data_IF_996220697102
#
_entry.id   IF_996220697102
#
_cell.length_a   1.000
_cell.length_b   1.000
_cell.length_c   1.000
_cell.angle_alpha   90.00
_cell.angle_beta   90.00
_cell.angle_gamma   90.00
#
_symmetry.space_group_name_H-M   'P 1'
#
loop_
_entity.id
_entity.type
_entity.pdbx_description
1 polymer ?
#
# COMPACT_ATOMS: atom_id res chain seq x y z
N UNK A 1 23.22 -8.83 44.82
CA UNK A 1 22.88 -7.88 43.79
C UNK A 1 22.25 -8.25 42.75
N UNK A 2 21.58 -9.10 42.34
CA UNK A 2 20.75 -9.41 40.87
C UNK A 2 19.40 -8.96 40.43
N UNK A 3 18.82 -8.05 41.67
CA UNK A 3 17.53 -6.87 41.19
C UNK A 3 17.71 -5.90 40.43
N UNK A 4 18.76 -5.90 39.99
CA UNK A 4 19.26 -4.71 39.46
C UNK A 4 19.38 -4.64 37.84
N UNK A 5 19.87 -5.84 37.65
CA UNK A 5 19.90 -5.89 36.29
C UNK A 5 18.64 -6.30 35.25
N UNK A 6 17.59 -6.87 36.19
CA UNK A 6 16.25 -7.22 35.31
C UNK A 6 15.74 -6.06 35.01
N UNK A 7 15.73 -5.24 36.33
CA UNK A 7 14.84 -3.70 35.92
C UNK A 7 15.66 -2.76 35.02
N UNK A 8 16.49 -2.58 34.58
CA UNK A 8 17.54 -1.98 33.87
C UNK A 8 16.76 -2.73 32.53
N UNK A 9 17.07 -4.05 32.44
CA UNK A 9 16.58 -4.17 30.49
C UNK A 9 14.85 -4.05 30.42
N UNK A 10 13.91 -4.26 31.19
CA UNK A 10 12.74 -4.00 31.37
C UNK A 10 11.87 -2.28 30.71
N UNK A 11 13.27 -1.42 31.54
CA UNK A 11 13.40 -0.12 31.16
C UNK A 11 13.40 0.16 30.19
N UNK A 12 15.08 -0.18 29.36
CA UNK A 12 15.03 -0.09 27.79
C UNK A 12 14.01 -0.26 26.97
N UNK A 13 13.18 -1.83 27.16
CA UNK A 13 12.59 -2.25 26.36
C UNK A 13 11.58 -1.03 26.51
N UNK A 14 10.74 -0.91 27.64
CA UNK A 14 9.66 -0.22 27.74
C UNK A 14 9.81 0.95 27.11
N UNK A 15 11.21 1.54 27.02
CA UNK A 15 11.48 3.21 26.72
C UNK A 15 11.81 2.86 25.33
N UNK A 16 11.92 1.46 24.61
CA UNK A 16 12.69 1.09 23.05
C UNK A 16 10.74 1.25 22.51
N UNK A 17 10.13 0.61 23.04
CA UNK A 17 8.75 0.07 22.83
C UNK A 17 8.03 1.91 22.65
N UNK A 18 8.05 2.68 23.86
CA UNK A 18 7.43 3.86 23.74
C UNK A 18 7.85 4.58 22.35
N UNK A 19 9.77 4.70 22.59
CA UNK A 19 9.72 5.46 21.12
C UNK A 19 9.51 5.02 20.06
N UNK A 20 9.08 3.37 20.21
CA UNK A 20 9.15 3.08 18.83
C UNK A 20 7.12 3.64 18.45
N UNK A 21 6.67 3.71 19.55
CA UNK A 21 5.36 3.83 18.90
C UNK A 21 5.23 5.71 18.90
N UNK A 22 6.23 6.48 19.31
CA UNK A 22 5.74 8.24 19.54
C UNK A 22 6.33 7.90 17.56
N UNK A 23 7.45 7.59 16.95
CA UNK A 23 8.04 7.45 16.08
C UNK A 23 6.67 6.61 14.93
N UNK A 24 5.97 5.91 14.76
CA UNK A 24 4.97 5.50 14.23
C UNK A 24 3.69 6.75 14.41
N UNK A 25 3.36 7.44 15.47
CA UNK A 25 2.73 8.18 15.48
C UNK A 25 2.67 9.89 14.95
N UNK A 26 4.35 10.44 14.77
CA UNK A 26 5.04 11.15 14.54
C UNK A 26 4.87 11.27 13.06
N UNK A 27 5.23 10.21 12.51
CA UNK A 27 5.07 9.10 11.07
C UNK A 27 3.77 9.54 10.54
N UNK A 28 2.55 9.08 11.00
CA UNK A 28 1.45 9.08 10.63
C UNK A 28 1.47 10.87 10.43
N UNK A 29 1.45 11.36 11.34
CA UNK A 29 1.10 12.84 12.10
C UNK A 29 1.60 13.37 10.55
N UNK A 30 2.70 13.42 10.22
CA UNK A 30 3.59 13.83 8.79
C UNK A 30 3.06 13.83 7.96
N UNK A 31 2.50 12.47 7.72
CA UNK A 31 2.20 11.80 6.39
C UNK A 31 0.73 12.51 6.45
N UNK A 32 0.11 12.73 7.29
CA UNK A 32 -1.03 13.22 7.44
C UNK A 32 -1.24 14.62 6.34
N UNK A 33 -0.35 15.65 7.45
CA UNK A 33 -0.41 16.92 7.08
C UNK A 33 0.23 16.89 5.58
N UNK A 34 1.26 16.10 4.62
CA UNK A 34 1.44 16.16 3.65
C UNK A 34 0.29 16.01 2.74
N UNK A 35 -0.63 14.37 3.15
CA UNK A 35 -1.76 14.28 2.22
C UNK A 35 -2.67 15.56 2.47
N UNK A 36 -2.95 16.40 3.22
CA UNK A 36 -3.74 17.52 3.06
C UNK A 36 -3.30 18.60 2.40
N UNK A 37 -2.22 18.89 2.39
CA UNK A 37 -1.41 19.93 1.33
C UNK A 37 -1.51 19.92 -0.03
N UNK A 38 -1.27 18.12 -0.23
CA UNK A 38 -1.25 17.45 -1.76
C UNK A 38 -2.64 18.40 -1.89
N UNK A 39 -3.60 17.48 -1.04
CA UNK A 39 -5.12 17.47 -1.76
C UNK A 39 -5.47 18.86 -1.79
N UNK A 40 -5.04 20.00 -1.19
CA UNK A 40 -4.96 21.54 -1.52
C UNK A 40 -4.44 22.22 -2.20
N UNK A 41 -3.60 21.83 -2.82
CA UNK A 41 -2.70 22.55 -3.89
C UNK A 41 -2.13 22.05 -5.31
N UNK A 42 -2.73 21.06 -5.36
CA UNK A 42 -2.61 19.40 -6.56
C UNK A 42 -3.99 19.27 -7.11
N UNK A 43 -3.82 18.82 -8.46
CA UNK A 43 -5.03 18.29 -8.75
C UNK A 43 -5.31 16.27 -8.55
N UNK A 44 -4.51 16.06 -7.68
CA UNK A 44 -4.44 14.87 -7.02
C UNK A 44 -5.98 14.52 -6.24
N UNK A 45 -6.63 13.12 -6.74
CA UNK A 45 -7.72 12.81 -5.95
C UNK A 45 -7.43 12.56 -4.79
N UNK A 46 -8.42 12.10 -3.71
CA UNK A 46 -8.44 11.05 -3.10
C UNK A 46 -8.27 9.87 -3.09
N UNK A 47 -8.76 9.56 -4.52
CA UNK A 47 -8.90 8.17 -4.70
C UNK A 47 -7.51 7.89 -5.33
N UNK A 48 -6.41 8.89 -5.76
CA UNK A 48 -5.38 8.79 -6.20
C UNK A 48 -4.68 8.66 -5.24
N UNK A 49 -4.33 9.23 -3.71
CA UNK A 49 -3.62 9.18 -2.97
C UNK A 49 -3.96 7.53 -1.89
N UNK A 50 -5.23 7.30 -2.22
CA UNK A 50 -5.67 6.17 -1.23
C UNK A 50 -5.05 4.66 -2.35
N UNK A 51 -5.27 4.81 -3.56
CA UNK A 51 -4.86 3.99 -4.23
C UNK A 51 -3.11 3.67 -4.05
N UNK A 52 -2.15 5.05 -4.23
CA UNK A 52 -0.54 5.05 -3.61
C UNK A 52 -0.48 4.65 -2.72
N UNK A 53 -1.36 4.76 -1.33
CA UNK A 53 -0.88 4.23 -0.29
C UNK A 53 -1.41 2.71 0.04
N UNK A 54 -2.58 1.88 -0.30
CA UNK A 54 -2.77 0.91 -0.85
C UNK A 54 -1.48 0.19 -1.37
N UNK A 55 -1.10 0.77 -2.62
CA UNK A 55 -0.13 -0.23 -3.39
C UNK A 55 1.56 0.18 -3.31
N UNK A 56 1.47 0.99 -1.85
CA UNK A 56 2.85 1.11 -1.72
C UNK A 56 3.41 -0.38 -0.58
N UNK A 57 4.83 -0.07 -0.84
CA UNK A 57 5.75 -1.67 -0.14
C UNK A 57 5.47 -1.39 1.21
N UNK A 58 4.20 -1.46 1.34
CA UNK A 58 3.92 -1.82 2.59
C UNK A 58 3.80 -3.42 3.17
N UNK A 59 4.71 -3.68 4.80
CA UNK A 59 4.22 -5.14 4.43
C UNK A 59 2.75 -5.97 4.83
N UNK A 60 1.90 -4.93 4.92
CA UNK A 60 0.84 -5.04 5.60
C UNK A 60 -0.42 -5.42 3.74
N UNK A 61 -0.97 -6.09 3.50
CA UNK A 61 -1.89 -6.15 2.89
C UNK A 61 -3.10 -4.55 2.88
N UNK A 62 -3.60 -4.04 1.84
CA UNK A 62 -4.68 -3.38 1.91
C UNK A 62 -6.14 -3.51 2.76
N UNK A 63 -6.31 -2.72 3.88
CA UNK A 63 -7.16 -3.32 4.60
C UNK A 63 -8.67 -3.65 3.48
N UNK A 64 -9.86 -4.00 3.97
CA UNK A 64 -10.84 -4.41 3.22
C UNK A 64 -11.72 -2.99 3.13
N UNK A 65 -11.78 -1.78 3.81
CA UNK A 65 -12.30 -0.39 3.81
C UNK A 65 -11.88 0.08 2.86
N UNK A 66 -10.52 0.32 2.56
CA UNK A 66 -9.68 0.68 1.78
C UNK A 66 -9.88 0.51 0.56
N UNK A 67 -9.80 -1.07 0.34
CA UNK A 67 -10.42 -1.72 -1.30
C UNK A 67 -11.90 -0.96 -1.46
N UNK A 68 -12.92 -1.59 -0.62
CA UNK A 68 -14.42 -0.53 -0.68
C UNK A 68 -14.41 0.79 -1.41
N UNK A 69 -13.61 1.52 -0.84
CA UNK A 69 -13.55 2.92 -1.22
C UNK A 69 -12.42 2.91 -2.24
N UNK A 70 -11.64 2.69 -2.57
CA UNK A 70 -11.04 2.37 -3.94
C UNK A 70 -12.65 1.90 -5.21
N UNK A 71 -12.94 0.77 -4.87
CA UNK A 71 -13.77 0.16 -5.79
C UNK A 71 -14.66 1.24 -6.03
N UNK A 72 -14.92 1.99 -5.31
CA UNK A 72 -16.27 2.60 -5.09
C UNK A 72 -15.96 4.07 -5.85
N UNK A 73 -15.30 4.57 -5.74
CA UNK A 73 -14.37 5.86 -6.58
C UNK A 73 -14.07 5.46 -7.93
N UNK A 74 -14.22 3.97 -8.46
CA UNK A 74 -13.51 3.42 -9.83
C UNK A 74 -15.00 3.97 -10.59
N UNK A 75 -16.09 3.84 -10.18
CA UNK A 75 -17.05 4.29 -10.91
C UNK A 75 -17.51 5.50 -11.18
N UNK A 76 -16.49 6.60 -10.60
CA UNK A 76 -16.22 7.96 -11.59
C UNK A 76 -14.84 7.94 -12.27
N UNK A 77 -15.52 8.14 -13.32
CA UNK A 77 -14.52 8.51 -14.92
C UNK A 77 -12.85 9.40 -14.49
N UNK A 78 -12.97 9.91 -13.57
CA UNK A 78 -11.86 10.96 -13.30
C UNK A 78 -11.12 10.14 -12.53
N UNK A 79 -11.26 9.65 -11.75
CA UNK A 79 -10.83 8.18 -10.06
C UNK A 79 -10.42 7.22 -11.12
N UNK A 80 -11.39 6.55 -11.67
CA UNK A 80 -11.10 5.52 -12.52
C UNK A 80 -9.74 5.74 -13.44
N UNK A 81 -9.63 6.20 -14.17
CA UNK A 81 -8.01 6.54 -14.97
C UNK A 81 -7.11 6.94 -13.96
N UNK A 82 -6.79 7.72 -13.02
CA UNK A 82 -5.81 7.90 -11.75
C UNK A 82 -5.77 6.13 -10.83
N UNK A 83 -6.63 5.67 -10.51
CA UNK A 83 -6.63 4.51 -10.09
C UNK A 83 -5.80 3.48 -10.82
N UNK A 84 -6.46 3.59 -12.26
CA UNK A 84 -5.66 2.87 -13.07
C UNK A 84 -4.22 3.01 -13.72
N UNK A 85 -3.89 3.91 -13.74
CA UNK A 85 -2.46 4.59 -14.20
C UNK A 85 -1.52 3.96 -12.88
N UNK A 86 -1.96 4.15 -11.68
CA UNK A 86 -1.24 3.98 -10.40
C UNK A 86 -1.22 2.45 -10.67
N UNK A 87 -2.18 1.44 -11.23
CA UNK A 87 -1.81 -0.18 -11.33
C UNK A 87 -1.24 -0.50 -12.20
N UNK A 88 -1.59 0.12 -13.43
CA UNK A 88 -0.47 0.12 -14.65
C UNK A 88 0.98 0.04 -14.28
N UNK A 89 1.45 0.89 -13.71
CA UNK A 89 2.49 1.79 -13.45
C UNK A 89 3.59 0.03 -12.21
N UNK A 90 2.54 -0.13 -11.30
CA UNK A 90 2.58 -0.46 -10.67
C UNK A 90 3.09 -2.34 -10.59
N UNK A 91 2.37 -2.67 -12.53
CA UNK A 91 2.35 -3.82 -12.92
C UNK A 91 3.43 -3.79 -13.83
N UNK A 92 3.51 -2.99 -14.38
CA UNK A 92 4.48 -3.11 -15.67
C UNK A 92 5.62 -2.95 -15.09
N UNK A 93 6.25 -2.05 -14.00
CA UNK A 93 7.86 -2.54 -13.61
C UNK A 93 7.87 -3.02 -12.54
N UNK A 94 7.27 -4.52 -12.53
CA UNK A 94 7.67 -5.91 -11.95
C UNK A 94 9.23 -5.80 -11.45
N UNK A 95 9.41 -5.24 -10.32
CA UNK A 95 10.56 -5.04 -9.72
C UNK A 95 10.92 -6.33 -8.46
N UNK A 96 11.85 -7.64 -8.46
CA UNK A 96 11.86 -8.02 -7.70
C UNK A 96 12.13 -7.24 -6.42
N UNK A 97 13.20 -6.32 -6.18
CA UNK A 97 13.66 -5.42 -5.14
C UNK A 97 11.80 -5.28 -4.26
N UNK A 98 11.02 -4.58 -4.88
CA UNK A 98 9.86 -4.08 -4.79
C UNK A 98 8.75 -4.98 -4.65
N UNK A 99 8.70 -6.13 -5.13
CA UNK A 99 7.79 -7.12 -5.44
C UNK A 99 6.45 -6.73 -4.39
N UNK A 100 6.41 -6.06 -3.65
CA UNK A 100 5.41 -6.21 -2.25
C UNK A 100 3.79 -4.70 -3.17
N UNK A 101 4.92 -3.85 -3.53
CA UNK A 101 4.39 -2.68 -4.29
C UNK A 101 3.22 -3.29 -5.62
N UNK A 102 3.95 -4.13 -5.82
CA UNK A 102 3.28 -4.89 -7.18
C UNK A 102 2.45 -5.94 -6.64
N UNK A 103 2.58 -7.08 -5.94
CA UNK A 103 1.40 -7.51 -5.01
C UNK A 103 0.80 -7.01 -4.68
N UNK A 104 0.47 -5.64 -3.38
CA UNK A 104 -0.85 -4.61 -2.93
C UNK A 104 -1.33 -4.65 -4.31
N UNK A 105 -0.95 -4.26 -5.34
CA UNK A 105 -1.78 -3.64 -6.44
C UNK A 105 -2.46 -4.95 -7.39
N UNK A 106 -1.93 -6.02 -7.29
CA UNK A 106 -2.73 -7.18 -7.16
C UNK A 106 -3.87 -7.24 -7.11
N UNK A 107 -3.71 -7.15 -5.70
CA UNK A 107 -4.86 -7.26 -4.10
C UNK A 107 -6.00 -6.34 -4.95
N UNK A 108 -5.75 -4.85 -5.02
CA UNK A 108 -6.35 -3.89 -5.69
C UNK A 108 -7.03 -4.40 -6.59
N UNK A 109 -6.29 -4.94 -7.85
CA UNK A 109 -6.88 -5.24 -9.30
C UNK A 109 -7.55 -6.40 -8.95
N UNK A 110 -7.53 -7.65 -8.49
CA UNK A 110 -8.63 -8.43 -8.07
C UNK A 110 -10.13 -8.04 -7.48
N UNK A 111 -9.71 -6.94 -6.12
CA UNK A 111 -11.06 -6.39 -6.13
C UNK A 111 -11.72 -5.60 -7.10
N UNK A 112 -11.32 -4.80 -8.19
CA UNK A 112 -11.71 -4.08 -8.56
C UNK A 112 -12.33 -5.01 -9.90
N UNK A 113 -11.86 -5.97 -9.88
CA UNK A 113 -12.24 -7.09 -11.38
C UNK A 113 -13.68 -7.49 -10.66
N UNK A 114 -14.02 -7.70 -9.55
CA UNK A 114 -15.03 -8.10 -8.84
C UNK A 114 -16.47 -7.09 -7.68
N UNK A 115 -15.76 -6.15 -7.81
CA UNK A 115 -16.73 -5.14 -6.91
C UNK A 115 -16.67 -3.47 -8.14
N UNK A 116 -15.67 -3.39 -8.96
CA UNK A 116 -15.35 -2.56 -9.86
C UNK A 116 -15.98 -2.17 -10.81
N UNK A 117 -15.88 -1.22 -12.11
CA UNK A 117 -16.77 -1.44 -13.65
C UNK A 117 -16.24 -2.03 -14.24
N UNK A 118 -16.80 -3.09 -14.97
CA UNK A 118 -17.16 -3.86 -15.99
C UNK A 118 -15.26 -3.40 -16.89
N UNK A 119 -15.45 -2.23 -17.35
CA UNK A 119 -14.27 -1.34 -17.60
C UNK A 119 -13.13 -2.10 -17.53
N UNK A 120 -12.84 -2.59 -16.12
CA UNK A 120 -11.15 -3.21 -15.24
C UNK A 120 -11.34 -4.46 -16.39
N UNK A 121 -11.90 -4.89 -16.44
CA UNK A 121 -11.80 -6.54 -16.69
C UNK A 121 -10.83 -6.19 -18.78
N UNK A 122 -11.41 -5.52 -18.89
CA UNK A 122 -10.64 -4.81 -21.13
C UNK A 122 -9.49 -3.98 -20.40
N UNK A 123 -9.50 -3.14 -19.30
CA UNK A 123 -8.16 -2.02 -19.35
C UNK A 123 -6.96 -3.02 -19.26
N UNK A 124 -7.04 -3.97 -18.02
CA UNK A 124 -5.71 -5.12 -17.89
C UNK A 124 -5.45 -5.70 -18.88
N UNK A 125 -5.69 -6.02 -19.52
CA UNK A 125 -4.91 -7.40 -20.73
C UNK A 125 -3.79 -7.17 -21.05
N UNK A 126 -3.65 -5.76 -21.03
CA UNK A 126 -2.05 -5.35 -21.49
C UNK A 126 -0.54 -5.84 -20.26
N UNK A 127 -1.55 -6.31 -19.11
CA UNK A 127 -0.45 -6.40 -17.94
C UNK A 127 -0.66 -7.96 -17.78
N UNK A 128 -1.42 -8.72 -18.32
CA UNK A 128 -1.54 -9.89 -18.40
C UNK A 128 -0.03 -11.04 -18.38
N UNK A 129 0.81 -10.52 -19.65
CA UNK A 129 2.00 -10.83 -19.43
C UNK A 129 2.92 -10.88 -18.09
N UNK A 130 2.49 -9.59 -17.72
CA UNK A 130 3.48 -9.06 -16.21
C UNK A 130 3.01 -9.60 -15.20
N UNK A 131 1.61 -9.60 -15.02
CA UNK A 131 1.01 -10.53 -14.20
C UNK A 131 1.43 -12.10 -13.83
N UNK A 132 1.87 -12.63 -15.15
CA UNK A 132 2.31 -13.87 -15.54
C UNK A 132 3.81 -13.94 -15.33
N UNK A 133 4.37 -13.26 -15.15
CA UNK A 133 5.87 -13.56 -14.58
C UNK A 133 5.75 -13.49 -13.44
N UNK A 134 4.68 -12.58 -12.31
CA UNK A 134 5.02 -12.88 -11.41
C UNK A 134 4.49 -14.20 -10.38
N UNK A 135 3.91 -15.04 -11.60
CA UNK A 135 3.01 -16.30 -10.98
C UNK A 135 4.22 -17.47 -10.23
N UNK A 136 5.40 -17.16 -11.04
CA UNK A 136 6.60 -18.01 -10.86
C UNK A 136 7.90 -16.89 -9.86
N UNK A 137 7.32 -16.18 -9.20
CA UNK A 137 8.35 -15.02 -8.25
C UNK A 137 8.42 -15.68 -7.00
N UNK A 138 9.87 -15.87 -6.66
CA UNK A 138 9.70 -15.99 -4.93
C UNK A 138 10.32 -15.54 -4.27
N UNK A 139 9.92 -14.87 -3.44
CA UNK A 139 11.09 -14.39 -2.26
C UNK A 139 10.82 -14.91 -0.77
N UNK A 140 12.09 -15.10 -0.30
CA UNK A 140 12.15 -15.33 1.37
C UNK A 140 13.00 -14.05 1.94
N UNK A 141 12.13 -13.68 2.73
CA UNK A 141 12.78 -12.67 3.68
C UNK A 141 13.84 -12.80 4.68
N UNK A 142 14.55 -11.87 5.43
CA UNK A 142 15.58 -12.33 5.94
C UNK A 142 15.18 -13.18 7.55
N UNK A 143 14.06 -13.38 7.78
CA UNK A 143 13.41 -14.27 8.85
C UNK A 143 13.48 -16.11 8.16
N UNK A 144 13.65 -15.83 6.66
CA UNK A 144 13.19 -17.27 6.17
C UNK A 144 11.97 -17.97 6.04
#
# INVERSE_FOLDING_TARGET
>A
SMLGFSNTQNISIMRSNSFLEFRKQAYFYIKEKINTARLALTDVTPAQLLTEDATNDNPWAPDPRTLALISRSAFEVDDYWRIADILHHRLSEFDRIHWRASYNALIVLEHLLTHGPKSVANEFQSEVPAIKAMENFQHVDEKG
#
